data_IF_521547288952
#
_entry.id   IF_521547288952
#
_cell.length_a   1.000
_cell.length_b   1.000
_cell.length_c   1.000
_cell.angle_alpha   90.00
_cell.angle_beta   90.00
_cell.angle_gamma   90.00
#
_symmetry.space_group_name_H-M   'P 1'
#
loop_
_entity.id
_entity.type
_entity.pdbx_description
1 polymer ?
#
# COMPACT_ATOMS: atom_id res chain seq x y z
N UNK A 1 -17.61 -36.94 -36.47
CA UNK A 1 -17.99 -38.22 -35.55
C UNK A 1 -17.29 -37.77 -34.13
N UNK A 2 -17.85 -38.46 -33.20
CA UNK A 2 -17.73 -38.86 -31.98
C UNK A 2 -17.12 -37.91 -31.02
N UNK A 3 -17.69 -37.01 -30.02
CA UNK A 3 -18.64 -37.14 -29.34
C UNK A 3 -18.08 -36.78 -27.86
N UNK A 4 -18.89 -36.19 -26.82
CA UNK A 4 -17.99 -35.27 -25.66
C UNK A 4 -18.11 -36.45 -24.77
N UNK A 5 -17.43 -35.60 -23.85
CA UNK A 5 -18.01 -36.17 -21.92
C UNK A 5 -17.40 -34.61 -21.58
N UNK A 6 -18.67 -34.63 -21.01
CA UNK A 6 -18.79 -33.46 -19.45
C UNK A 6 -18.88 -33.99 -18.54
N UNK A 7 -18.18 -33.69 -17.75
CA UNK A 7 -18.18 -33.69 -16.19
C UNK A 7 -18.84 -32.57 -15.25
N UNK A 8 -20.36 -32.99 -14.93
CA UNK A 8 -20.86 -32.28 -13.88
C UNK A 8 -20.91 -32.55 -12.24
N UNK A 9 -20.12 -31.64 -11.82
CA UNK A 9 -20.64 -32.38 -10.37
C UNK A 9 -21.69 -31.37 -9.67
N UNK A 10 -22.65 -31.99 -8.96
CA UNK A 10 -24.05 -31.53 -8.29
C UNK A 10 -23.51 -31.17 -7.17
N UNK A 11 -23.91 -30.85 -6.21
CA UNK A 11 -24.11 -30.66 -4.84
C UNK A 11 -24.03 -29.21 -3.99
N UNK A 12 -25.47 -29.55 -3.60
CA UNK A 12 -25.87 -28.65 -2.41
C UNK A 12 -26.69 -27.43 -2.18
N UNK A 13 -27.84 -27.25 -2.25
CA UNK A 13 -28.55 -26.37 -1.76
C UNK A 13 -29.72 -27.05 -0.86
N UNK A 14 -29.78 -26.79 0.60
CA UNK A 14 -31.15 -26.49 1.52
C UNK A 14 -31.12 -25.92 2.36
N UNK A 15 -32.30 -25.14 1.87
CA UNK A 15 -32.73 -24.28 2.48
C UNK A 15 -33.75 -24.29 4.11
N UNK A 16 -32.89 -23.99 4.69
CA UNK A 16 -34.03 -23.86 6.23
C UNK A 16 -33.82 -22.52 6.73
N UNK A 17 -35.81 -22.30 6.34
CA UNK A 17 -35.82 -20.84 6.88
C UNK A 17 -36.89 -21.18 8.23
N UNK A 18 -35.80 -20.57 9.39
CA UNK A 18 -36.15 -19.84 10.69
C UNK A 18 -37.21 -18.86 10.98
N UNK A 19 -38.39 -18.75 11.02
CA UNK A 19 -38.81 -17.50 11.94
C UNK A 19 -39.28 -18.03 13.44
N UNK A 20 -38.64 -16.56 14.37
CA UNK A 20 -38.97 -16.77 15.32
C UNK A 20 -39.95 -15.49 15.52
N UNK A 21 -40.78 -15.99 16.09
CA UNK A 21 -41.85 -14.67 16.53
C UNK A 21 -41.78 -15.29 18.29
N UNK A 22 -41.56 -13.73 18.36
CA UNK A 22 -41.41 -13.64 20.27
C UNK A 22 -42.69 -12.87 21.01
N UNK A 23 -43.21 -13.70 21.09
CA UNK A 23 -44.45 -13.26 22.44
C UNK A 23 -44.35 -11.79 23.10
N UNK A 24 -45.06 -11.40 23.38
CA UNK A 24 -45.72 -10.15 23.96
C UNK A 24 -46.18 -10.44 25.31
N UNK A 25 -45.80 -10.48 26.17
CA UNK A 25 -46.19 -10.76 27.76
C UNK A 25 -46.51 -9.36 28.09
N UNK A 26 -47.67 -8.40 28.38
CA UNK A 26 -47.72 -7.82 29.42
C UNK A 26 -47.99 -7.98 30.78
N UNK A 27 -47.73 -7.26 31.64
CA UNK A 27 -47.78 -7.31 33.04
C UNK A 27 -48.87 -6.17 33.36
N UNK A 28 -50.00 -6.86 34.34
CA UNK A 28 -50.92 -6.01 34.61
C UNK A 28 -50.57 -4.95 35.91
N UNK A 29 -51.43 -3.90 36.35
CA UNK A 29 -51.06 -3.00 36.75
C UNK A 29 -51.38 -3.32 38.36
N UNK A 30 -50.23 -2.37 39.14
CA UNK A 30 -50.52 -2.46 40.37
C UNK A 30 -50.52 -1.38 40.96
N UNK A 31 -51.44 -0.10 41.26
CA UNK A 31 -51.60 0.87 41.73
C UNK A 31 -51.21 0.92 43.08
N UNK A 32 -49.77 1.81 43.36
CA UNK A 32 -49.95 2.23 44.89
C UNK A 32 -49.47 3.60 44.82
N UNK A 33 -50.16 4.41 45.54
CA UNK A 33 -50.09 5.73 46.29
C UNK A 33 -48.83 5.93 46.44
N UNK A 34 -48.37 7.24 45.74
CA UNK A 34 -47.28 7.89 45.73
C UNK A 34 -47.87 8.90 46.70
N UNK A 35 -46.72 8.89 47.93
CA UNK A 35 -46.37 9.65 49.07
C UNK A 35 -45.45 10.32 48.58
N UNK A 36 -45.70 12.03 48.28
CA UNK A 36 -44.12 12.92 47.62
C UNK A 36 -43.52 13.29 48.79
N UNK A 37 -42.27 12.80 49.11
CA UNK A 37 -41.26 13.06 49.92
C UNK A 37 -40.25 14.12 49.08
N UNK A 38 -40.72 15.27 49.27
CA UNK A 38 -39.37 16.62 48.73
C UNK A 38 -38.16 16.26 48.97
N UNK A 39 -37.62 16.08 47.94
CA UNK A 39 -35.94 15.84 48.27
C UNK A 39 -35.12 17.41 48.37
N UNK A 40 -34.54 17.65 49.12
CA UNK A 40 -33.46 18.91 48.75
C UNK A 40 -32.42 18.97 47.51
N UNK A 41 -32.27 20.10 47.25
CA UNK A 41 -31.27 19.80 45.54
C UNK A 41 -30.06 19.30 46.42
N UNK A 42 -29.77 18.07 46.00
CA UNK A 42 -28.26 17.68 45.83
C UNK A 42 -27.70 18.62 45.01
N UNK A 43 -26.51 19.40 45.27
CA UNK A 43 -25.70 19.68 44.25
C UNK A 43 -25.33 19.38 43.07
N UNK A 44 -24.82 19.18 42.33
CA UNK A 44 -24.60 18.62 41.41
C UNK A 44 -22.90 18.95 41.17
N UNK A 45 -22.03 17.54 41.65
CA UNK A 45 -20.85 17.96 41.40
C UNK A 45 -20.35 18.43 40.64
N UNK A 46 -19.83 19.37 40.19
CA UNK A 46 -18.88 20.25 39.36
C UNK A 46 -17.91 19.67 38.60
N UNK A 47 -17.57 18.52 38.02
CA UNK A 47 -16.24 18.42 37.31
C UNK A 47 -15.69 19.13 36.77
N UNK A 48 -15.15 19.70 37.10
CA UNK A 48 -13.65 20.73 36.35
C UNK A 48 -13.17 19.44 35.65
N UNK A 49 -13.58 19.46 34.35
CA UNK A 49 -12.53 18.68 33.39
C UNK A 49 -11.44 20.15 33.49
N UNK A 50 -9.92 19.91 33.74
CA UNK A 50 -9.23 20.75 33.84
C UNK A 50 -8.93 20.81 32.00
N UNK A 51 -9.41 21.67 31.41
CA UNK A 51 -8.56 22.34 29.72
C UNK A 51 -7.15 22.34 29.79
N UNK A 52 -6.65 21.17 30.09
CA UNK A 52 -5.14 20.80 29.34
C UNK A 52 -5.47 20.69 28.36
N UNK A 53 -4.27 21.96 27.69
CA UNK A 53 -4.29 22.12 26.04
C UNK A 53 -3.58 20.41 25.53
N UNK A 54 -4.63 20.12 24.42
CA UNK A 54 -4.17 18.38 23.87
C UNK A 54 -2.86 19.20 23.90
N UNK A 55 -1.88 18.37 24.22
CA UNK A 55 -0.19 18.81 23.71
C UNK A 55 -0.73 17.70 22.47
N UNK A 56 -0.79 18.06 21.27
CA UNK A 56 -0.88 17.40 19.97
C UNK A 56 0.70 16.58 20.20
N UNK A 57 0.36 15.13 20.15
CA UNK A 57 0.85 13.71 19.90
C UNK A 57 2.21 14.13 18.85
N UNK A 58 1.60 14.50 17.75
CA UNK A 58 2.17 15.03 16.37
C UNK A 58 3.64 15.93 16.49
N UNK A 59 3.74 16.44 17.65
CA UNK A 59 5.15 17.26 17.41
C UNK A 59 6.17 16.79 18.52
N UNK A 60 6.08 15.23 18.61
CA UNK A 60 7.86 14.50 19.00
C UNK A 60 8.19 13.61 17.57
N UNK A 61 7.98 14.06 16.73
CA UNK A 61 8.52 13.61 15.53
C UNK A 61 9.22 14.78 14.71
N UNK A 62 9.63 15.76 15.30
CA UNK A 62 10.53 16.55 14.68
C UNK A 62 12.19 16.18 14.55
N UNK A 63 12.01 15.11 13.48
CA UNK A 63 13.57 14.68 13.15
C UNK A 63 14.29 15.81 13.14
N UNK A 64 14.99 16.47 13.68
CA UNK A 64 16.05 17.81 13.31
C UNK A 64 16.98 18.03 12.01
N UNK A 65 16.46 16.46 11.37
CA UNK A 65 17.23 15.91 10.29
C UNK A 65 16.67 16.21 8.67
N UNK A 66 17.08 17.44 8.39
CA UNK A 66 16.65 17.66 6.86
C UNK A 66 16.42 16.52 5.75
N UNK A 67 15.67 15.83 5.22
CA UNK A 67 15.11 14.96 4.47
C UNK A 67 14.99 15.20 3.29
N UNK A 68 15.40 14.84 2.12
CA UNK A 68 15.79 15.16 1.00
C UNK A 68 16.09 17.43 0.77
N UNK A 69 17.77 17.61 1.50
CA UNK A 69 18.03 18.52 1.16
C UNK A 69 17.44 19.51 -0.08
N UNK A 70 17.83 18.88 -1.48
CA UNK A 70 18.09 19.26 -3.05
C UNK A 70 16.42 19.17 -3.17
N UNK A 71 15.40 18.88 -2.32
CA UNK A 71 14.24 18.73 -3.05
C UNK A 71 13.63 18.16 -3.98
N UNK A 72 14.29 16.92 -4.60
CA UNK A 72 14.25 15.81 -5.41
C UNK A 72 12.70 15.24 -5.55
N UNK A 73 12.45 15.16 -4.36
CA UNK A 73 10.81 13.99 -4.13
C UNK A 73 10.03 15.01 -3.90
N UNK A 74 8.69 15.18 -4.48
CA UNK A 74 7.57 16.58 -4.14
C UNK A 74 7.10 15.65 -2.84
N UNK A 75 7.05 16.63 -2.25
CA UNK A 75 6.54 17.07 -0.82
C UNK A 75 5.78 15.85 -0.37
N UNK A 76 4.60 16.04 -0.88
CA UNK A 76 3.33 15.02 -1.00
C UNK A 76 3.48 13.77 -1.24
N UNK A 77 4.21 13.33 -2.32
CA UNK A 77 4.92 11.87 -2.75
C UNK A 77 5.21 11.62 -1.17
N UNK A 78 6.51 12.31 -0.60
CA UNK A 78 7.65 12.44 0.63
C UNK A 78 6.33 11.89 1.80
N UNK A 79 5.56 13.15 2.43
CA UNK A 79 4.53 12.87 3.17
C UNK A 79 3.48 11.66 3.42
N UNK A 80 3.07 11.24 1.85
CA UNK A 80 2.10 10.11 2.22
C UNK A 80 2.97 9.13 2.25
N UNK A 81 4.26 8.50 2.01
CA UNK A 81 5.20 7.74 2.39
C UNK A 81 5.26 7.46 3.63
N UNK A 82 5.99 8.30 4.19
CA UNK A 82 5.79 8.73 5.87
C UNK A 82 5.11 8.50 6.56
N UNK A 83 3.76 8.86 6.46
CA UNK A 83 2.39 8.39 6.81
C UNK A 83 2.16 6.83 6.60
N UNK A 84 2.48 6.17 5.49
CA UNK A 84 2.29 4.78 5.14
C UNK A 84 3.00 3.80 6.07
N UNK A 85 4.21 4.48 6.09
CA UNK A 85 5.18 4.20 7.05
C UNK A 85 4.45 3.49 7.96
N UNK A 86 4.31 4.70 8.57
CA UNK A 86 3.56 4.75 10.22
C UNK A 86 2.57 3.85 10.18
N UNK A 87 1.70 4.14 9.45
CA UNK A 87 0.52 3.16 9.17
C UNK A 87 0.38 1.54 9.21
N UNK A 88 1.81 0.88 8.71
CA UNK A 88 2.20 0.01 8.33
C UNK A 88 3.69 -0.75 8.96
N UNK A 89 3.73 -0.04 10.49
CA UNK A 89 4.58 -0.37 10.97
C UNK A 89 4.91 -1.60 11.71
N UNK A 90 3.74 -2.58 11.83
CA UNK A 90 3.95 -3.59 12.03
C UNK A 90 4.56 -5.06 10.97
N UNK A 91 4.42 -4.33 9.90
CA UNK A 91 4.83 -4.84 8.67
C UNK A 91 6.39 -4.22 7.98
N UNK A 92 6.34 -2.93 8.55
CA UNK A 92 7.64 -2.21 8.02
C UNK A 92 8.76 -2.23 9.51
N UNK A 93 9.33 -2.97 9.58
CA UNK A 93 9.83 -3.38 10.56
C UNK A 93 11.56 -2.94 10.74
N UNK A 94 12.04 -2.33 9.02
CA UNK A 94 13.31 -1.55 9.18
C UNK A 94 13.20 -0.04 8.16
N UNK A 95 13.08 0.97 9.52
CA UNK A 95 13.03 2.33 8.44
C UNK A 95 14.40 3.53 9.00
N UNK A 96 15.58 2.63 8.50
CA UNK A 96 16.55 3.28 7.98
C UNK A 96 16.26 3.70 6.31
N UNK A 97 15.65 3.40 5.46
CA UNK A 97 15.31 3.50 4.47
C UNK A 97 14.05 3.27 3.65
N UNK A 98 14.00 3.98 3.35
CA UNK A 98 12.15 3.91 1.94
C UNK A 98 12.56 4.19 0.77
N UNK A 99 11.60 2.96 -0.11
CA UNK A 99 11.59 3.12 -1.63
C UNK A 99 10.65 4.22 -2.32
N UNK A 100 10.58 4.91 -3.05
CA UNK A 100 9.25 6.04 -3.67
C UNK A 100 9.25 5.64 -5.03
N UNK A 101 8.15 5.40 -5.32
CA UNK A 101 7.77 5.27 -6.89
C UNK A 101 6.74 6.37 -7.21
N UNK A 102 7.11 7.21 -8.13
CA UNK A 102 6.66 8.04 -8.67
C UNK A 102 5.91 8.09 -10.51
N UNK A 103 4.38 7.67 -10.27
CA UNK A 103 4.09 7.51 -11.60
C UNK A 103 3.68 8.45 -12.52
N UNK A 104 3.34 9.47 -11.90
CA UNK A 104 2.68 11.16 -12.54
C UNK A 104 4.29 11.16 -13.59
N UNK A 105 4.72 10.80 -13.10
CA UNK A 105 6.30 11.16 -14.15
C UNK A 105 6.27 10.11 -15.17
N UNK A 106 7.01 10.55 -16.49
CA UNK A 106 7.44 9.98 -17.29
C UNK A 106 8.36 8.98 -17.44
N UNK A 107 8.19 7.52 -17.78
CA UNK A 107 9.32 6.71 -17.58
C UNK A 107 10.79 6.94 -18.31
N UNK A 108 10.68 7.73 -18.47
CA UNK A 108 12.17 8.45 -19.22
C UNK A 108 12.76 9.41 -18.32
N UNK A 109 12.33 9.23 -16.79
CA UNK A 109 12.44 10.39 -16.14
C UNK A 109 13.06 9.76 -14.86
N UNK A 110 13.72 10.14 -13.92
CA UNK A 110 13.93 9.27 -12.61
C UNK A 110 12.48 9.36 -11.44
N UNK A 111 12.01 7.93 -11.51
CA UNK A 111 11.39 8.36 -10.87
C UNK A 111 10.77 7.24 -9.60
N UNK A 112 11.92 6.41 -9.53
CA UNK A 112 12.30 5.57 -8.41
C UNK A 112 13.55 6.67 -7.56
N UNK A 113 12.85 6.49 -6.06
CA UNK A 113 13.60 7.08 -5.03
C UNK A 113 14.32 5.88 -3.98
N UNK A 114 15.86 6.09 -3.62
CA UNK A 114 16.22 5.41 -2.42
C UNK A 114 16.20 6.77 -1.27
N UNK A 115 15.19 6.64 -0.19
CA UNK A 115 15.15 7.54 0.59
C UNK A 115 16.07 7.29 1.78
N UNK A 116 17.37 8.10 2.10
CA UNK A 116 17.74 7.54 3.29
C UNK A 116 17.69 8.45 4.23
N UNK A 117 16.71 7.22 5.46
CA UNK A 117 16.26 8.23 6.71
C UNK A 117 17.20 8.91 7.60
N UNK A 118 18.52 8.26 7.83
CA UNK A 118 19.36 7.75 8.40
C UNK A 118 20.14 8.92 8.29
N UNK A 119 20.40 9.39 6.40
CA UNK A 119 21.45 10.33 6.12
C UNK A 119 20.76 11.45 5.99
N UNK A 120 19.58 11.40 5.18
CA UNK A 120 18.59 12.46 4.65
C UNK A 120 18.47 12.39 2.82
N UNK A 121 20.06 11.70 2.67
CA UNK A 121 20.07 11.81 1.10
C UNK A 121 18.94 11.16 0.49
N UNK A 122 19.23 11.58 -0.73
CA UNK A 122 18.10 10.83 -2.09
C UNK A 122 18.82 10.16 -3.01
N UNK A 123 18.73 8.93 -3.47
CA UNK A 123 19.35 8.35 -4.85
C UNK A 123 18.28 8.25 -5.84
N UNK A 124 18.69 8.83 -6.83
CA UNK A 124 17.42 8.73 -7.93
C UNK A 124 17.90 7.84 -9.08
N UNK A 125 17.06 6.86 -9.16
CA UNK A 125 16.85 5.89 -10.41
C UNK A 125 15.44 5.92 -11.29
N UNK A 126 15.37 5.26 -11.95
CA UNK A 126 14.17 4.61 -13.18
C UNK A 126 13.64 3.50 -13.03
N UNK A 127 12.56 3.47 -12.94
CA UNK A 127 11.59 2.32 -13.59
C UNK A 127 10.53 2.11 -14.50
N UNK A 128 10.22 0.94 -14.35
CA UNK A 128 9.42 0.95 -15.65
C UNK A 128 7.69 0.86 -14.70
N UNK A 129 6.52 0.66 -15.58
CA UNK A 129 5.67 0.17 -15.47
C UNK A 129 4.96 -0.73 -16.10
N UNK A 130 3.59 -1.09 -15.19
CA UNK A 130 2.76 -2.39 -16.11
C UNK A 130 2.39 -1.57 -17.49
N UNK A 131 2.30 -2.82 -18.73
CA UNK A 131 1.81 -2.66 -19.73
C UNK A 131 0.51 -1.99 -19.97
N UNK A 132 -0.64 -2.97 -19.44
CA UNK A 132 -1.86 -2.27 -18.97
C UNK A 132 -1.86 -1.13 -18.66
N UNK A 133 -1.19 -0.70 -17.60
CA UNK A 133 -0.94 0.81 -17.12
C UNK A 133 -1.17 1.95 -18.55
N UNK A 134 -0.30 1.61 -19.72
CA UNK A 134 0.34 2.38 -20.73
C UNK A 134 -0.13 1.69 -21.73
N UNK A 135 -1.36 1.20 -22.06
CA UNK A 135 -1.33 0.41 -23.23
C UNK A 135 -1.00 1.01 -25.34
N UNK A 136 -1.18 2.37 -25.60
CA UNK A 136 -0.18 2.91 -26.41
C UNK A 136 1.36 3.38 -26.05
N UNK A 137 2.11 2.52 -24.90
CA UNK A 137 3.20 3.21 -24.49
C UNK A 137 3.44 4.61 -24.76
N UNK A 138 3.04 5.28 -24.64
CA UNK A 138 3.05 6.59 -24.01
C UNK A 138 4.52 7.15 -23.28
N UNK A 139 4.45 5.60 -22.51
CA UNK A 139 5.41 6.31 -21.40
C UNK A 139 5.10 6.68 -19.81
N UNK A 140 3.70 7.24 -20.12
CA UNK A 140 3.08 7.67 -18.75
C UNK A 140 2.26 6.48 -18.61
N UNK A 141 1.94 5.68 -17.22
CA UNK A 141 0.90 4.94 -16.37
C UNK A 141 0.02 6.10 -16.15
N UNK A 142 -0.97 5.07 -16.69
CA UNK A 142 -2.69 6.27 -16.85
C UNK A 142 -3.92 5.29 -15.94
N UNK A 143 -3.17 4.39 -15.78
CA UNK A 143 -4.50 2.93 -14.89
C UNK A 143 -4.09 2.40 -14.32
N UNK A 144 -4.52 2.23 -13.14
CA UNK A 144 -3.49 0.86 -12.19
C UNK A 144 -4.87 -0.26 -11.84
N UNK A 145 -4.44 -1.48 -11.38
CA UNK A 145 -4.91 -2.47 -11.26
C UNK A 145 -4.31 -3.08 -9.85
N UNK A 146 -5.43 -4.07 -8.63
CA UNK A 146 -5.02 -5.25 -8.25
C UNK A 146 -5.40 -6.52 -8.76
N UNK A 147 -6.03 -6.48 -9.75
CA UNK A 147 -6.51 -7.38 -10.81
C UNK A 147 -5.37 -8.58 -11.38
N UNK A 148 -5.78 -9.96 -10.89
CA UNK A 148 -4.53 -10.76 -11.69
C UNK A 148 -4.72 -10.56 -13.24
N UNK A 149 -3.41 -10.44 -14.11
CA UNK A 149 -3.80 -10.55 -15.47
C UNK A 149 -4.11 -9.60 -16.25
N UNK A 150 -4.09 -8.43 -15.43
CA UNK A 150 -4.42 -6.86 -15.85
C UNK A 150 -3.52 -6.60 -16.31
N UNK A 151 -1.83 -6.72 -16.01
CA UNK A 151 -0.76 -6.54 -16.67
C UNK A 151 -0.44 -4.85 -16.17
N UNK A 152 -1.49 -4.17 -15.34
CA UNK A 152 -0.86 -2.91 -14.80
C UNK A 152 -0.35 -2.65 -13.47
N UNK A 153 0.16 -1.73 -13.26
CA UNK A 153 1.23 -1.92 -12.31
C UNK A 153 -0.22 -1.54 -11.18
N UNK A 154 0.09 -1.50 -9.54
CA UNK A 154 -0.36 -0.98 -8.56
C UNK A 154 -0.04 0.07 -7.91
N UNK A 155 -0.60 0.77 -6.87
CA UNK A 155 -0.23 1.88 -6.28
C UNK A 155 -0.54 1.54 -4.97
N UNK A 156 0.07 2.29 -4.00
CA UNK A 156 -0.05 1.86 -2.21
C UNK A 156 0.95 1.53 -1.88
N UNK A 157 1.32 1.02 -0.64
CA UNK A 157 2.36 0.66 0.23
C UNK A 157 2.51 -0.64 -0.15
N UNK A 158 4.10 -1.39 -0.09
CA UNK A 158 4.79 -2.33 -0.12
C UNK A 158 5.70 -2.93 0.62
N UNK A 159 5.93 -4.06 1.75
CA UNK A 159 6.61 -4.46 2.27
C UNK A 159 7.83 -5.06 1.28
N UNK A 160 8.63 -5.13 1.75
CA UNK A 160 10.26 -5.64 0.75
C UNK A 160 10.51 -7.05 1.62
N UNK A 161 10.19 -8.26 0.73
CA UNK A 161 10.19 -9.30 1.46
C UNK A 161 11.80 -10.27 1.15
N UNK A 162 12.68 -9.46 0.90
CA UNK A 162 13.33 -10.09 0.88
C UNK A 162 14.02 -10.22 -0.93
N UNK A 163 15.54 -11.00 -0.95
CA UNK A 163 15.93 -11.04 -1.98
C UNK A 163 15.07 -12.40 -2.65
N UNK A 164 14.53 -11.91 -4.06
CA UNK A 164 14.25 -13.46 -4.84
C UNK A 164 14.91 -13.68 -5.86
N UNK A 165 14.35 -15.27 -6.89
CA UNK A 165 14.70 -15.56 -8.27
C UNK A 165 13.58 -15.87 -8.97
N UNK A 166 13.74 -15.21 -10.18
CA UNK A 166 12.39 -15.83 -11.21
C UNK A 166 13.33 -16.14 -12.35
N UNK A 167 12.54 -17.49 -12.72
CA UNK A 167 13.60 -18.16 -13.85
C UNK A 167 13.70 -17.48 -15.14
N UNK A 168 12.65 -16.28 -15.82
CA UNK A 168 12.64 -15.57 -16.25
C UNK A 168 13.47 -14.03 -16.44
N UNK A 169 13.31 -13.41 -14.57
CA UNK A 169 13.80 -12.64 -14.05
C UNK A 169 14.96 -12.45 -13.65
N UNK A 170 15.54 -13.59 -13.10
CA UNK A 170 17.07 -13.66 -12.83
C UNK A 170 16.39 -13.20 -11.37
N UNK A 171 17.76 -12.45 -10.51
CA UNK A 171 17.37 -11.91 -9.28
C UNK A 171 16.92 -10.75 -9.08
N UNK A 172 16.08 -10.92 -7.75
CA UNK A 172 14.93 -9.87 -7.85
C UNK A 172 14.49 -9.83 -6.28
N UNK A 173 14.02 -8.19 -6.02
CA UNK A 173 13.59 -8.43 -4.40
C UNK A 173 11.87 -8.37 -4.48
N UNK A 174 11.52 -9.27 -3.74
CA UNK A 174 10.45 -9.92 -3.23
C UNK A 174 9.24 -8.57 -2.77
N UNK A 175 7.86 -8.43 -3.25
CA UNK A 175 7.16 -7.58 -2.23
C UNK A 175 5.74 -8.19 -1.96
N UNK A 176 5.59 -7.39 -0.96
CA UNK A 176 4.20 -7.68 -0.49
C UNK A 176 3.18 -6.54 -0.60
N UNK A 177 1.76 -6.30 -0.93
CA UNK A 177 0.91 -5.39 -0.92
C UNK A 177 0.53 -5.40 0.41
N UNK A 178 0.16 -4.30 0.91
CA UNK A 178 -0.16 -3.96 2.26
C UNK A 178 -1.93 -2.74 2.20
N UNK A 179 -1.72 -3.05 1.09
CA UNK A 179 -3.34 -1.90 0.75
C UNK A 179 -4.84 -2.52 0.32
N UNK A 180 -5.55 -3.02 -0.37
CA UNK A 180 -6.69 -3.06 -1.32
C UNK A 180 -6.28 -2.72 -2.62
N UNK A 181 -5.06 -1.72 -3.09
CA UNK A 181 -4.86 -1.33 -3.99
C UNK A 181 -4.03 -2.60 -4.64
N UNK A 182 -2.93 -3.00 -4.01
CA UNK A 182 -1.89 -3.92 -3.89
C UNK A 182 -1.67 -4.98 -3.61
N UNK A 183 -2.90 -5.93 -3.06
CA UNK A 183 -2.68 -7.09 -1.76
C UNK A 183 -2.49 -8.00 -2.39
N UNK A 184 -2.41 -8.57 -3.88
CA UNK A 184 -2.65 -9.33 -4.72
C UNK A 184 -1.01 -9.47 -4.96
N UNK A 185 -0.32 -8.48 -4.96
CA UNK A 185 1.19 -8.39 -5.34
C UNK A 185 1.99 -9.49 -5.22
N UNK A 186 1.72 -10.40 -4.20
CA UNK A 186 2.77 -11.75 -4.23
C UNK A 186 2.44 -12.68 -5.02
N UNK A 187 0.69 -12.91 -5.08
CA UNK A 187 0.09 -13.81 -6.36
C UNK A 187 0.43 -13.76 -7.61
N UNK A 188 0.31 -12.02 -8.10
CA UNK A 188 0.54 -11.33 -9.10
C UNK A 188 1.75 -11.21 -9.53
N UNK A 189 2.73 -12.08 -8.63
CA UNK A 189 4.27 -11.73 -8.78
C UNK A 189 4.91 -10.66 -9.18
N UNK A 190 4.21 -9.11 -8.27
CA UNK A 190 5.47 -8.06 -8.68
C UNK A 190 6.03 -8.05 -7.82
N UNK A 191 6.89 -8.03 -7.97
CA UNK A 191 8.71 -7.73 -7.65
C UNK A 191 9.32 -6.04 -8.14
N UNK A 192 10.76 -5.84 -8.04
CA UNK A 192 11.36 -5.78 -8.42
C UNK A 192 12.79 -6.43 -9.15
N UNK A 193 12.82 -6.35 -10.40
CA UNK A 193 13.97 -6.76 -11.29
C UNK A 193 14.60 -6.42 -12.44
N UNK A 194 15.76 -6.77 -12.77
CA UNK A 194 16.51 -6.33 -14.04
C UNK A 194 15.43 -6.42 -15.21
N UNK A 195 15.89 -5.18 -16.54
CA UNK A 195 15.01 -5.61 -17.47
C UNK A 195 15.96 -5.08 -18.37
N UNK A 196 16.32 -5.34 -19.77
CA UNK A 196 16.73 -4.81 -20.66
C UNK A 196 15.93 -3.74 -21.10
N UNK A 197 14.80 -3.89 -21.10
CA UNK A 197 13.91 -3.02 -21.63
C UNK A 197 13.62 -1.58 -20.56
N UNK A 198 14.77 -1.38 -19.68
CA UNK A 198 14.97 -0.67 -18.13
C UNK A 198 16.29 -0.12 -18.60
N UNK A 199 17.56 -0.22 -19.44
CA UNK A 199 18.45 -0.10 -19.08
C UNK A 199 18.90 1.04 -19.86
N UNK A 200 19.95 1.78 -19.66
CA UNK A 200 20.15 3.38 -20.52
C UNK A 200 20.16 3.36 -22.22
N UNK A 201 20.71 1.35 -22.65
CA UNK A 201 21.03 1.55 -24.24
C UNK A 201 19.62 1.81 -25.04
N UNK A 202 18.83 1.15 -24.18
CA UNK A 202 17.16 1.06 -24.56
C UNK A 202 16.33 2.56 -24.31
N UNK A 203 16.74 3.08 -23.16
CA UNK A 203 16.52 4.67 -23.35
C UNK A 203 16.98 5.55 -24.25
N UNK A 204 18.00 5.79 -24.47
CA UNK A 204 18.68 6.23 -25.52
C UNK A 204 18.22 5.63 -27.17
N UNK A 205 17.78 4.49 -27.31
CA UNK A 205 17.14 4.28 -29.00
C UNK A 205 15.42 4.65 -28.45
N UNK A 206 14.87 4.23 -27.36
CA UNK A 206 13.18 4.54 -27.77
C UNK A 206 12.50 6.06 -27.03
N UNK A 207 13.49 6.69 -26.55
CA UNK A 207 12.83 7.99 -25.54
C UNK A 207 12.16 7.64 -24.69
N UNK A 208 11.90 6.64 -24.33
CA UNK A 208 11.14 5.84 -22.90
C UNK A 208 11.52 4.74 -22.38
N UNK A 209 11.38 3.87 -21.26
CA UNK A 209 11.43 2.90 -20.78
C UNK A 209 10.21 1.97 -21.33
N UNK A 210 10.63 0.40 -21.42
CA UNK A 210 9.73 -0.73 -21.66
C UNK A 210 8.65 -0.70 -20.41
N UNK A 211 7.69 -1.72 -21.16
CA UNK A 211 6.58 -1.87 -20.02
C UNK A 211 6.78 -3.33 -19.62
N UNK A 212 6.51 -3.43 -18.08
CA UNK A 212 6.19 -5.31 -17.76
C UNK A 212 5.18 -5.33 -17.65
N UNK A 213 4.94 -6.44 -16.94
CA UNK A 213 3.64 -6.85 -16.25
C UNK A 213 2.82 -6.14 -14.97
N UNK A 214 3.17 -5.17 -14.59
CA UNK A 214 3.52 -4.17 -13.40
C UNK A 214 4.44 -4.41 -12.49
N UNK A 215 5.11 -5.45 -12.59
CA UNK A 215 6.78 -5.03 -11.86
C UNK A 215 7.00 -3.76 -12.15
N UNK A 216 7.77 -3.35 -11.22
CA UNK A 216 8.96 -2.01 -11.24
C UNK A 216 10.48 -2.69 -11.69
N UNK A 217 10.46 -2.65 -13.32
CA UNK A 217 11.29 -3.09 -13.46
C UNK A 217 12.59 -2.10 -13.42
N UNK A 218 13.98 -2.24 -12.76
CA UNK A 218 14.81 -0.80 -13.29
C UNK A 218 15.87 -1.56 -14.20
N UNK A 219 17.24 -0.90 -14.74
CA UNK A 219 17.99 -1.07 -15.04
C UNK A 219 19.06 -2.11 -14.00
N UNK A 220 19.67 -2.89 -15.16
CA UNK A 220 20.76 -4.55 -14.79
C UNK A 220 22.02 -3.46 -13.75
N UNK A 221 21.98 -2.52 -14.14
CA UNK A 221 23.22 -1.60 -13.83
C UNK A 221 22.72 -1.27 -11.57
N UNK A 222 21.53 -0.99 -12.25
CA UNK A 222 20.75 -0.60 -10.43
C UNK A 222 20.47 -1.33 -9.63
N UNK A 223 19.98 -2.71 -9.56
CA UNK A 223 20.08 -4.02 -9.51
C UNK A 223 20.39 -4.52 -8.53
N UNK A 224 21.86 -4.70 -8.72
CA UNK A 224 22.31 -5.30 -7.00
C UNK A 224 22.55 -4.41 -6.40
N UNK A 225 22.67 -3.25 -6.12
CA UNK A 225 22.75 -2.42 -5.06
C UNK A 225 21.33 -1.84 -4.23
N UNK A 226 20.54 -2.07 -5.65
CA UNK A 226 19.00 -1.70 -4.68
C UNK A 226 18.54 -3.47 -4.14
N UNK A 227 18.95 -4.38 -4.35
CA UNK A 227 18.60 -5.80 -3.94
C UNK A 227 19.18 -5.65 -2.56
N UNK A 228 20.44 -5.12 -2.70
CA UNK A 228 20.87 -5.45 -1.20
C UNK A 228 20.17 -3.95 -0.73
N UNK A 229 20.41 -3.33 -0.46
CA UNK A 229 19.77 -2.18 0.06
C UNK A 229 18.20 -2.46 0.69
N UNK A 230 17.15 -2.99 -0.10
CA UNK A 230 16.04 -3.69 0.38
C UNK A 230 15.84 -4.29 1.57
N UNK A 231 16.60 -5.32 1.10
CA UNK A 231 16.94 -6.87 2.00
C UNK A 231 14.97 -6.78 2.48
N UNK A 232 14.96 -7.41 4.02
CA UNK A 232 13.65 -7.47 4.02
C UNK A 232 13.06 -6.31 5.09
N UNK A 233 11.60 -6.22 5.06
CA UNK A 233 11.26 -5.27 6.34
C UNK A 233 11.04 -4.18 5.83
N UNK A 234 11.50 -3.09 4.44
CA UNK A 234 11.34 -2.12 4.24
C UNK A 234 10.48 -1.29 3.59
N UNK A 235 9.67 -0.54 3.61
CA UNK A 235 8.96 0.06 2.58
C UNK A 235 8.88 0.16 1.35
N UNK A 236 8.45 0.06 0.08
CA UNK A 236 8.38 1.01 -0.89
C UNK A 236 7.10 1.44 -1.15
N UNK A 237 6.54 2.81 -1.61
CA UNK A 237 5.18 3.37 -1.73
C UNK A 237 5.25 3.51 -2.96
N UNK A 238 4.59 3.79 -3.83
CA UNK A 238 4.07 4.00 -5.50
C UNK A 238 2.85 4.68 -5.30
N UNK A 239 2.92 5.89 -6.10
CA UNK A 239 2.22 6.75 -5.92
C UNK A 239 1.60 7.41 -7.52
N UNK A 240 0.69 7.80 -7.84
CA UNK A 240 -0.14 7.97 -9.01
C UNK A 240 -0.77 9.37 -8.67
#
# INVERSE_FOLDING_TARGET
>A
MRLARRGFILGGAALLSGCASAASTRPTGVTTALTTAQAAPVGVPQIVVAHGEPESITARLNSTRLLDPRGQVRPELMERALAAMDIHGQKITQRDRMYLVDFTKFSGDERLYEVDLAGGAVTLMRTCHGRGSDPDHSGYARTFSNTPDSYKSSVGAYATAGAGWGAQQGPNVLLDGLEYTNNNARERAIIIHGADYADPDFLAREGKLGRSYGCFSVAHTDLPRLRERMGDGRLLFAWA
#
